data_IF_606864517971
#
_entry.id   IF_606864517971
#
_cell.length_a   1.000
_cell.length_b   1.000
_cell.length_c   1.000
_cell.angle_alpha   90.00
_cell.angle_beta   90.00
_cell.angle_gamma   90.00
#
_symmetry.space_group_name_H-M   'P 1'
#
loop_
_entity.id
_entity.type
_entity.pdbx_description
1 polymer ?
#
# COMPACT_ATOMS: atom_id res chain seq x y z
N UNK A 1 54.48 -11.45 -8.56
CA UNK A 1 53.49 -12.14 -7.57
C UNK A 1 54.06 -11.26 -6.38
N UNK A 2 53.60 -10.64 -6.30
CA UNK A 2 53.50 -9.45 -5.24
C UNK A 2 53.30 -10.12 -3.87
N UNK A 3 54.33 -9.82 -2.74
CA UNK A 3 54.67 -10.53 -1.32
C UNK A 3 54.51 -9.46 -0.40
N UNK A 4 53.55 -9.37 0.64
CA UNK A 4 53.78 -8.96 1.92
C UNK A 4 52.70 -10.23 2.45
N UNK A 5 53.05 -11.30 3.02
CA UNK A 5 52.09 -11.90 3.97
C UNK A 5 51.93 -11.95 5.36
N UNK A 6 52.03 -10.53 5.75
CA UNK A 6 52.35 -10.08 7.07
C UNK A 6 51.95 -8.37 7.49
N UNK A 7 51.47 -7.50 6.79
CA UNK A 7 50.76 -6.74 6.82
C UNK A 7 49.73 -6.43 6.21
N UNK A 8 48.24 -6.30 7.59
CA UNK A 8 47.38 -6.43 7.13
C UNK A 8 46.82 -4.59 6.56
N UNK A 9 46.54 -4.71 5.46
CA UNK A 9 45.77 -3.31 5.07
C UNK A 9 44.74 -3.07 5.26
N UNK A 10 44.05 -2.46 6.39
CA UNK A 10 43.28 -2.23 7.22
C UNK A 10 42.55 -1.46 6.32
N UNK A 11 42.74 -0.49 5.53
CA UNK A 11 42.19 0.36 4.32
C UNK A 11 41.31 -0.56 3.41
N UNK A 12 41.58 -1.85 3.07
CA UNK A 12 41.44 -2.77 2.31
C UNK A 12 40.23 -3.57 2.87
N UNK A 13 40.14 -3.54 4.42
CA UNK A 13 39.68 -4.05 5.12
C UNK A 13 38.55 -3.61 5.47
N UNK A 14 38.84 -2.56 5.92
CA UNK A 14 37.13 -1.37 5.65
C UNK A 14 36.57 -1.34 4.69
N UNK A 15 37.00 -0.78 3.51
CA UNK A 15 36.30 -1.27 2.06
C UNK A 15 35.12 -2.10 2.17
N UNK A 16 36.11 -3.48 2.28
CA UNK A 16 35.14 -4.46 1.95
C UNK A 16 34.17 -4.68 3.33
N UNK A 17 34.21 -4.55 4.17
CA UNK A 17 33.32 -4.61 5.43
C UNK A 17 32.00 -3.48 5.35
N UNK A 18 32.06 -2.37 4.82
CA UNK A 18 31.33 -1.46 4.16
C UNK A 18 30.72 -2.14 3.20
N UNK A 19 31.59 -2.48 2.24
CA UNK A 19 30.93 -3.27 1.25
C UNK A 19 29.50 -4.45 1.84
N UNK A 20 30.16 -5.07 2.75
CA UNK A 20 29.44 -6.38 3.00
C UNK A 20 27.98 -5.23 3.92
N UNK A 21 27.93 -4.85 4.56
CA UNK A 21 27.12 -3.90 5.50
C UNK A 21 26.43 -3.55 4.72
N UNK A 22 26.40 -2.98 3.23
CA UNK A 22 25.53 -2.51 2.22
C UNK A 22 25.04 -3.37 1.52
N UNK A 23 25.73 -4.41 1.28
CA UNK A 23 24.75 -5.68 0.52
C UNK A 23 23.87 -6.23 1.54
N UNK A 24 24.23 -6.38 3.15
CA UNK A 24 23.12 -6.94 3.87
C UNK A 24 21.81 -6.11 3.89
N UNK A 25 22.14 -4.43 4.11
CA UNK A 25 20.96 -3.81 4.23
C UNK A 25 20.23 -3.51 2.94
N UNK A 26 20.72 -4.27 1.97
CA UNK A 26 19.74 -4.13 0.72
C UNK A 26 19.27 -5.34 0.96
N UNK A 27 19.62 -6.47 0.86
CA UNK A 27 19.27 -8.09 1.06
C UNK A 27 17.50 -7.68 2.02
N UNK A 28 18.24 -7.28 3.27
CA UNK A 28 17.14 -7.06 4.35
C UNK A 28 16.16 -6.35 3.56
N UNK A 29 16.19 -5.03 3.02
CA UNK A 29 15.44 -4.07 2.53
C UNK A 29 14.32 -4.83 1.62
N UNK A 30 15.06 -5.87 0.66
CA UNK A 30 14.95 -6.44 -0.46
C UNK A 30 13.72 -7.73 0.06
N UNK A 31 14.27 -8.63 0.88
CA UNK A 31 13.26 -9.63 1.92
C UNK A 31 12.26 -8.99 2.77
N UNK A 32 12.32 -7.55 3.19
CA UNK A 32 10.79 -7.35 3.59
C UNK A 32 9.84 -7.02 2.61
N UNK A 33 10.44 -6.19 1.36
CA UNK A 33 9.81 -5.80 0.15
C UNK A 33 8.79 -7.50 -0.08
N UNK A 34 9.55 -8.26 -0.15
CA UNK A 34 9.17 -9.64 -1.03
C UNK A 34 7.79 -10.05 0.15
N UNK A 35 8.42 -10.21 1.49
CA UNK A 35 7.68 -10.38 2.26
C UNK A 35 6.19 -9.58 2.17
N UNK A 36 6.51 -8.71 2.50
CA UNK A 36 5.26 -7.81 2.34
C UNK A 36 3.99 -8.30 0.95
N UNK A 37 5.02 -8.25 -0.17
CA UNK A 37 4.48 -8.51 -1.48
C UNK A 37 3.59 -9.70 -1.27
N UNK A 38 3.73 -10.92 -0.59
CA UNK A 38 3.42 -12.21 -0.09
C UNK A 38 2.26 -11.93 0.86
N UNK A 39 2.26 -11.24 1.72
CA UNK A 39 1.08 -10.83 2.63
C UNK A 39 -0.04 -10.42 2.00
N UNK A 40 0.48 -9.10 1.16
CA UNK A 40 -0.56 -8.87 0.33
C UNK A 40 -1.39 -9.35 -1.19
N UNK A 41 -0.77 -10.63 -1.15
CA UNK A 41 -1.67 -11.28 -1.95
C UNK A 41 -1.50 -11.02 -3.32
N UNK A 42 0.05 -10.40 -3.75
CA UNK A 42 -0.13 -9.83 -5.11
C UNK A 42 -0.68 -10.36 -6.26
N UNK A 43 -1.33 -10.17 -7.35
CA UNK A 43 -2.29 -11.04 -8.30
C UNK A 43 -1.21 -11.26 -9.70
N UNK A 44 -0.08 -10.25 -10.20
CA UNK A 44 0.71 -10.64 -10.85
C UNK A 44 2.33 -10.71 -10.38
N UNK A 45 3.02 -11.72 -11.12
CA UNK A 45 4.23 -11.17 -10.66
C UNK A 45 5.32 -9.88 -11.29
N UNK A 46 4.09 -9.36 -12.36
CA UNK A 46 5.17 -8.43 -12.51
C UNK A 46 4.87 -6.89 -11.63
N UNK A 47 3.64 -6.88 -10.62
CA UNK A 47 3.52 -6.04 -9.64
C UNK A 47 4.52 -6.63 -8.50
N UNK A 48 4.37 -7.99 -8.45
CA UNK A 48 5.65 -8.26 -7.04
C UNK A 48 6.75 -7.71 -7.55
N UNK A 49 7.72 -8.16 -8.85
CA UNK A 49 8.55 -7.62 -9.22
C UNK A 49 8.78 -5.95 -9.07
N UNK A 50 8.27 -5.44 -9.06
CA UNK A 50 8.04 -3.96 -9.04
C UNK A 50 7.73 -3.68 -8.02
N UNK A 51 7.42 -3.86 -6.79
CA UNK A 51 7.05 -3.81 -5.20
C UNK A 51 8.93 -3.92 -4.93
N UNK A 52 9.22 -4.92 -5.35
CA UNK A 52 10.43 -5.22 -4.76
C UNK A 52 11.72 -4.66 -5.16
N UNK A 53 11.91 -3.86 -6.49
CA UNK A 53 12.36 -2.95 -7.17
C UNK A 53 12.35 -1.98 -6.38
N UNK A 54 11.17 -1.28 -6.23
CA UNK A 54 10.93 -0.25 -5.71
C UNK A 54 11.40 0.14 -4.14
N UNK A 55 11.56 -1.08 -3.43
CA UNK A 55 12.01 -1.45 -1.96
C UNK A 55 13.44 -0.32 -1.20
N UNK A 56 14.05 -0.05 -2.43
CA UNK A 56 15.07 1.29 -2.17
C UNK A 56 14.60 2.78 -2.15
N UNK A 57 13.57 3.08 -2.31
CA UNK A 57 12.65 4.47 -2.11
C UNK A 57 12.52 4.93 -1.30
N UNK A 58 13.18 6.13 -0.92
CA UNK A 58 13.02 6.51 0.05
C UNK A 58 11.46 7.31 0.07
N UNK A 59 10.64 7.65 1.30
CA UNK A 59 9.41 8.18 1.42
C UNK A 59 9.90 9.43 1.33
N UNK A 60 8.78 10.32 0.22
CA UNK A 60 9.00 11.68 -0.53
C UNK A 60 8.73 12.62 0.71
N UNK A 61 9.66 13.25 1.14
CA UNK A 61 9.94 14.44 1.82
C UNK A 61 8.86 15.57 1.40
N UNK A 62 8.53 16.85 2.66
CA UNK A 62 7.30 17.64 2.37
C UNK A 62 7.97 18.45 1.18
N UNK A 63 9.04 18.92 1.19
CA UNK A 63 9.70 19.70 0.19
C UNK A 63 9.43 19.19 -1.11
N UNK A 64 9.48 18.11 -1.36
CA UNK A 64 9.64 17.36 -2.48
C UNK A 64 8.11 17.65 -2.70
N UNK A 65 6.70 17.14 -2.21
CA UNK A 65 5.69 17.82 -2.69
C UNK A 65 5.06 18.98 -2.46
N UNK A 66 5.89 19.95 -2.27
CA UNK A 66 5.52 21.84 -2.55
C UNK A 66 5.80 22.23 -3.60
N UNK A 67 6.34 21.86 -4.67
CA UNK A 67 6.86 22.34 -5.96
C UNK A 67 5.35 22.46 -6.56
N UNK A 68 4.43 21.92 -7.05
CA UNK A 68 3.26 23.08 -7.75
C UNK A 68 2.13 23.39 -6.80
N UNK A 69 2.14 24.65 -7.10
CA UNK A 69 0.41 25.16 -5.92
C UNK A 69 -0.65 24.03 -6.69
N UNK A 70 -0.98 23.36 -5.46
CA UNK A 70 -2.46 22.07 -5.87
C UNK A 70 -3.87 23.27 -6.62
N UNK A 71 -3.75 23.29 -7.87
CA UNK A 71 -4.63 24.11 -8.77
C UNK A 71 -6.25 23.32 -8.55
N UNK A 72 -5.75 22.18 -8.11
CA UNK A 72 -7.41 21.61 -8.24
C UNK A 72 -7.61 20.73 -7.04
N UNK A 73 -8.73 20.92 -6.75
CA UNK A 73 -9.50 20.24 -5.24
C UNK A 73 -9.37 18.82 -6.01
N UNK A 74 -9.12 17.84 -4.95
CA UNK A 74 -9.25 16.27 -5.66
C UNK A 74 -10.49 15.73 -5.52
N UNK A 75 -11.05 16.69 -4.65
CA UNK A 75 -12.91 16.44 -4.91
C UNK A 75 -13.42 17.70 -5.67
N UNK A 76 -14.17 17.68 -6.70
CA UNK A 76 -14.78 18.93 -7.28
C UNK A 76 -16.54 19.26 -6.47
N UNK A 77 -16.47 18.29 -5.62
CA UNK A 77 -17.91 18.03 -5.23
C UNK A 77 -18.28 19.06 -3.76
N UNK A 78 -17.62 19.82 -3.32
CA UNK A 78 -18.00 20.95 -2.22
C UNK A 78 -19.26 21.53 -2.73
N UNK A 79 -20.39 21.15 -2.58
CA UNK A 79 -21.72 22.52 -1.64
C UNK A 79 -21.45 23.57 -2.65
N UNK A 80 -23.04 23.37 -3.72
CA UNK A 80 -23.73 24.69 -4.43
C UNK A 80 -25.00 24.11 -4.59
N UNK A 81 -25.62 23.46 -4.13
CA UNK A 81 -26.97 23.53 -3.93
C UNK A 81 -27.98 22.38 -2.71
N UNK A 82 -28.25 23.18 -1.72
CA UNK A 82 -28.72 22.61 -0.79
C UNK A 82 -30.52 22.09 -1.26
N UNK A 83 -30.36 21.22 -2.07
CA UNK A 83 -31.54 20.31 -2.13
C UNK A 83 -31.66 19.42 -1.02
N UNK A 84 -32.48 19.25 -0.41
CA UNK A 84 -33.29 18.37 0.65
C UNK A 84 -33.16 17.17 0.27
N UNK A 85 -32.37 16.12 -0.23
CA UNK A 85 -32.59 14.79 -0.05
C UNK A 85 -33.02 14.25 0.86
N UNK A 86 -34.51 14.22 1.38
CA UNK A 86 -35.06 13.18 2.47
C UNK A 86 -34.61 11.79 3.21
N UNK A 87 -33.78 11.85 3.58
CA UNK A 87 -32.87 10.28 3.99
C UNK A 87 -33.77 9.07 3.92
N UNK A 88 -33.87 8.23 3.04
CA UNK A 88 -34.54 7.14 2.86
C UNK A 88 -33.51 6.23 3.53
N UNK A 89 -33.68 5.76 5.02
CA UNK A 89 -33.03 4.72 5.50
C UNK A 89 -33.21 3.72 5.45
N UNK A 90 -31.90 3.14 4.59
CA UNK A 90 -31.29 2.01 3.73
C UNK A 90 -31.06 1.08 4.99
N UNK A 91 -31.83 0.89 6.31
CA UNK A 91 -30.90 -0.23 6.83
C UNK A 91 -32.23 -0.99 7.05
N UNK A 92 -32.98 -2.13 6.52
CA UNK A 92 -33.25 -3.53 7.17
C UNK A 92 -33.50 -4.28 5.99
N UNK A 93 -32.06 -5.35 5.56
CA UNK A 93 -33.07 -6.32 5.47
C UNK A 93 -33.08 -7.14 6.66
N UNK A 94 -34.27 -7.60 6.49
CA UNK A 94 -34.50 -8.75 7.35
C UNK A 94 -36.01 -9.52 6.31
N UNK A 95 -34.92 -10.70 5.86
CA UNK A 95 -36.24 -11.56 4.68
C UNK A 95 -37.63 -12.09 5.65
N UNK A 96 -38.36 -11.69 4.31
CA UNK A 96 -39.79 -11.88 4.37
C UNK A 96 -40.26 -12.79 2.96
N UNK A 97 -40.50 -14.39 3.18
CA UNK A 97 -40.29 -15.50 1.89
C UNK A 97 -41.63 -15.31 1.34
N UNK A 98 -41.70 -15.43 0.15
CA UNK A 98 -43.11 -15.29 -0.70
C UNK A 98 -43.73 -16.90 -0.87
N UNK A 99 -44.63 -17.17 -0.15
CA UNK A 99 -46.08 -17.88 0.31
C UNK A 99 -47.54 -17.45 0.43
N UNK A 100 -47.81 -17.34 -0.61
CA UNK A 100 -49.90 -17.81 -0.60
C UNK A 100 -50.55 -17.00 -0.23
N UNK A 101 -50.70 -16.00 -1.37
CA UNK A 101 -52.55 -15.81 -1.54
C UNK A 101 -53.44 -16.56 -0.87
N UNK A 102 -54.22 -16.39 0.32
CA UNK A 102 -56.00 -16.18 -0.05
C UNK A 102 -56.92 -15.95 1.48
N UNK A 103 -57.71 -15.17 0.95
CA UNK A 103 -59.18 -14.86 1.05
C UNK A 103 -59.54 -14.61 2.62
N UNK A 104 -60.33 -13.82 3.09
CA UNK A 104 -61.38 -13.83 3.94
C UNK A 104 -61.25 -13.36 5.05
N UNK A 105 -61.95 -12.52 5.68
CA UNK A 105 -62.82 -11.84 6.83
C UNK A 105 -63.41 -12.75 7.57
N UNK A 106 -63.75 -12.97 8.42
CA UNK A 106 -64.98 -12.26 9.37
C UNK A 106 -65.00 -12.02 11.12
N UNK A 107 -65.68 -11.17 11.22
CA UNK A 107 -65.94 -10.67 12.48
C UNK A 107 -66.25 -12.15 13.76
N UNK A 108 -65.90 -12.47 14.80
CA UNK A 108 -66.37 -11.45 15.78
C UNK A 108 -65.17 -11.52 17.12
#
# INVERSE_FOLDING_TARGET
MSASKGLIDFGALEKELRGSLQFEEKYYRENAAKLRAVNQKVGSYDEFRSLVLASHLKPLERHDMQRAPRKQPWNPVTIGNRTHHTVSTWYKCVTTSPWKQAGGRPST
#
